data_IF_385376484234
#
_entry.id   IF_385376484234
#
_cell.length_a   1.000
_cell.length_b   1.000
_cell.length_c   1.000
_cell.angle_alpha   90.00
_cell.angle_beta   90.00
_cell.angle_gamma   90.00
#
_symmetry.space_group_name_H-M   'P 1'
#
loop_
_entity.id
_entity.type
_entity.pdbx_description
1 polymer ?
#
# COMPACT_ATOMS: atom_id res chain seq x y z
N UNK A 1 17.64 19.73 0.69
CA UNK A 1 18.52 18.31 0.73
C UNK A 1 17.57 17.11 0.71
N UNK A 2 18.17 16.39 0.49
CA UNK A 2 17.34 14.68 0.25
C UNK A 2 16.82 14.46 1.37
N UNK A 3 16.84 14.70 3.08
CA UNK A 3 16.29 14.55 3.92
C UNK A 3 14.84 15.51 4.02
N UNK A 4 15.23 16.70 3.48
CA UNK A 4 14.06 17.99 3.46
C UNK A 4 12.84 16.90 2.36
N UNK A 5 13.54 17.13 1.56
CA UNK A 5 12.60 16.00 0.23
C UNK A 5 11.32 14.96 0.71
N UNK A 6 12.67 14.02 1.24
CA UNK A 6 12.03 13.27 2.09
C UNK A 6 10.70 13.29 2.93
N UNK A 7 11.15 14.32 3.85
CA UNK A 7 9.81 14.48 4.87
C UNK A 7 8.96 14.99 4.78
N UNK A 8 9.13 16.06 3.47
CA UNK A 8 7.82 16.45 2.67
C UNK A 8 6.90 15.54 1.72
N UNK A 9 7.69 14.67 0.83
CA UNK A 9 6.84 13.59 0.93
C UNK A 9 6.24 13.13 1.44
N UNK A 10 6.80 12.72 2.58
CA UNK A 10 6.02 11.66 3.40
C UNK A 10 4.61 12.53 4.16
N UNK A 11 4.77 13.78 4.45
CA UNK A 11 3.88 14.61 4.82
C UNK A 11 2.64 14.68 3.62
N UNK A 12 3.16 14.85 2.68
CA UNK A 12 2.28 14.97 1.47
C UNK A 12 1.55 13.34 1.40
N UNK A 13 2.82 12.49 1.10
CA UNK A 13 1.55 11.52 1.12
C UNK A 13 0.43 10.56 2.08
N UNK A 14 0.47 11.00 3.68
CA UNK A 14 0.12 11.20 4.61
C UNK A 14 -1.69 12.29 4.63
N UNK A 15 -0.97 13.30 4.00
CA UNK A 15 -2.55 13.89 3.75
C UNK A 15 -3.23 13.31 2.27
N UNK A 16 -2.43 13.25 1.39
CA UNK A 16 -3.08 11.87 0.04
C UNK A 16 -3.53 11.40 0.69
N UNK A 17 -3.02 10.06 1.15
CA UNK A 17 -3.45 8.78 1.47
C UNK A 17 -5.24 9.26 2.63
N UNK A 18 -5.30 10.11 3.39
CA UNK A 18 -6.51 10.71 4.16
C UNK A 18 -7.51 11.05 3.50
N UNK A 19 -7.15 11.76 1.90
CA UNK A 19 -8.06 12.21 1.39
C UNK A 19 -8.51 11.34 0.62
N UNK A 20 -7.90 10.03 -0.15
CA UNK A 20 -8.36 9.21 -0.57
C UNK A 20 -9.26 8.12 0.07
N UNK A 21 -9.03 7.95 1.42
CA UNK A 21 -9.94 7.19 2.40
C UNK A 21 -10.88 7.73 2.26
N UNK A 22 -11.28 8.88 2.59
CA UNK A 22 -12.39 10.10 2.89
C UNK A 22 -13.46 10.07 1.77
N UNK A 23 -12.78 10.16 0.70
CA UNK A 23 -13.27 9.77 -0.65
C UNK A 23 -14.01 8.46 -0.66
N UNK A 24 -13.11 7.02 -0.79
CA UNK A 24 -13.37 5.92 -0.97
C UNK A 24 -14.31 5.45 0.15
N UNK A 25 -14.87 5.75 1.82
CA UNK A 25 -15.61 5.85 2.81
C UNK A 25 -16.91 6.38 1.82
N UNK A 26 -16.94 7.32 1.13
CA UNK A 26 -18.13 8.36 0.57
C UNK A 26 -19.03 7.35 -0.50
N UNK A 27 -17.65 6.64 -1.73
CA UNK A 27 -18.52 6.15 -2.56
C UNK A 27 -18.87 4.35 -2.27
N UNK A 28 -17.98 3.77 -1.14
CA UNK A 28 -18.49 2.90 -0.56
C UNK A 28 -19.74 2.95 -0.21
N UNK A 29 -20.24 3.80 0.81
CA UNK A 29 -21.31 4.20 1.28
C UNK A 29 -22.59 4.25 0.21
N UNK A 30 -22.21 4.69 -1.07
CA UNK A 30 -23.29 4.93 -2.23
C UNK A 30 -22.85 3.61 -3.01
N UNK A 31 -22.40 2.34 -3.00
CA UNK A 31 -22.55 1.26 -3.08
C UNK A 31 -21.20 1.31 -4.96
N UNK A 32 -20.94 1.80 -4.69
CA UNK A 32 -19.59 2.14 -5.61
C UNK A 32 -18.41 0.93 -5.20
N UNK A 33 -17.91 0.42 -6.10
CA UNK A 33 -16.65 -0.72 -5.97
C UNK A 33 -15.18 0.44 -5.98
N UNK A 34 -14.56 0.09 -5.12
CA UNK A 34 -13.07 0.67 -5.10
C UNK A 34 -11.92 -0.40 -4.89
N UNK A 35 -10.81 0.53 -5.33
CA UNK A 35 -9.38 -0.19 -5.06
C UNK A 35 -8.99 0.69 -4.85
N UNK A 36 -7.91 0.49 -3.43
CA UNK A 36 -7.02 1.24 -2.95
C UNK A 36 -5.86 0.67 -2.84
N UNK A 37 -5.06 1.54 -3.59
CA UNK A 37 -3.25 0.86 -4.17
C UNK A 37 -2.33 1.76 -3.24
N UNK A 38 -2.17 1.38 -1.92
CA UNK A 38 -1.55 1.83 -0.69
C UNK A 38 -0.52 1.09 -0.39
N UNK A 39 0.72 1.53 0.69
CA UNK A 39 1.64 0.69 0.87
C UNK A 39 0.94 -0.62 1.77
N UNK A 40 0.06 -0.69 2.51
CA UNK A 40 -0.53 -1.04 3.87
C UNK A 40 0.55 -1.59 4.29
N UNK A 41 1.58 -1.27 5.01
CA UNK A 41 2.58 -2.01 5.60
C UNK A 41 2.23 -2.44 6.53
N UNK A 42 1.45 -1.79 7.72
CA UNK A 42 1.14 -2.26 8.79
C UNK A 42 0.35 -3.11 8.91
N UNK A 43 -0.11 -4.71 9.68
CA UNK A 43 -1.35 -5.15 9.99
C UNK A 43 -2.04 -4.40 10.65
N UNK A 44 -2.32 -3.44 12.05
CA UNK A 44 -3.23 -2.76 12.54
C UNK A 44 -3.63 -1.94 11.56
N UNK A 45 -3.05 -1.16 10.31
CA UNK A 45 -3.62 0.07 9.58
C UNK A 45 -4.52 -1.22 8.66
N UNK A 46 -4.08 -1.87 7.95
CA UNK A 46 -4.81 -2.85 7.30
C UNK A 46 -6.49 -3.36 8.00
N UNK A 47 -5.89 -3.72 9.05
CA UNK A 47 -7.23 -4.02 9.94
C UNK A 47 -8.44 -3.03 9.92
N UNK A 48 -7.81 -1.85 10.26
CA UNK A 48 -8.55 -0.23 10.56
C UNK A 48 -9.17 -0.58 9.13
N UNK A 49 -8.45 -0.38 7.82
CA UNK A 49 -9.26 -0.13 6.50
C UNK A 49 -10.36 -0.92 6.54
N UNK A 50 -10.02 -2.27 6.71
CA UNK A 50 -10.80 -3.71 6.05
C UNK A 50 -12.34 -3.22 7.57
N UNK A 51 -12.12 -3.20 8.30
CA UNK A 51 -13.07 -3.34 9.52
C UNK A 51 -13.84 -1.93 9.19
N UNK A 52 -13.44 -0.64 8.69
CA UNK A 52 -14.20 0.38 8.90
C UNK A 52 -15.05 0.38 7.18
N UNK A 53 -14.31 -0.76 6.03
CA UNK A 53 -15.29 -0.67 5.04
C UNK A 53 -16.01 -1.60 5.23
N UNK A 54 -15.77 -2.44 6.21
CA UNK A 54 -17.13 -3.40 6.34
C UNK A 54 -18.28 -3.13 6.97
N UNK A 55 -18.11 -1.91 7.67
CA UNK A 55 -18.70 -1.27 8.51
C UNK A 55 -19.79 -0.52 7.81
N UNK A 56 -19.55 0.34 6.06
CA UNK A 56 -20.02 0.77 5.25
C UNK A 56 -20.23 -0.40 4.26
N UNK A 57 -20.81 -1.61 4.53
CA UNK A 57 -21.37 -2.75 4.12
C UNK A 57 -20.78 -3.18 2.97
N UNK A 58 -19.01 -3.14 2.59
CA UNK A 58 -18.58 -3.81 2.09
C UNK A 58 -17.63 -4.68 1.65
N UNK A 59 -17.80 -5.58 0.89
CA UNK A 59 -16.71 -6.87 0.95
C UNK A 59 -15.28 -6.63 0.98
N UNK A 60 -14.65 -6.95 1.27
CA UNK A 60 -12.94 -6.61 1.51
C UNK A 60 -12.45 -7.86 1.04
N UNK A 61 -11.33 -7.23 -0.15
CA UNK A 61 -10.51 -8.06 -0.66
C UNK A 61 -8.91 -8.12 -0.52
N UNK A 62 -7.71 -8.55 0.54
CA UNK A 62 -6.25 -8.32 -0.08
C UNK A 62 -5.97 -8.99 -0.70
N UNK A 63 -4.72 -8.03 -1.87
CA UNK A 63 -4.36 -8.64 -2.71
C UNK A 63 -2.81 -8.27 -2.51
N UNK A 64 -1.98 -9.46 -2.22
CA UNK A 64 -0.71 -9.10 -1.69
C UNK A 64 0.00 -9.96 -2.62
N UNK A 65 1.34 -9.11 -3.25
CA UNK A 65 1.89 -9.35 -3.89
C UNK A 65 3.14 -10.07 -3.49
N UNK A 66 3.55 -11.19 -3.49
CA UNK A 66 4.72 -11.97 -2.54
C UNK A 66 5.83 -11.70 -3.86
N UNK A 67 6.42 -10.90 -3.62
CA UNK A 67 7.70 -10.87 -4.63
C UNK A 67 9.37 -11.37 -3.27
N UNK A 68 10.45 -12.46 -3.84
CA UNK A 68 11.06 -11.76 -3.24
C UNK A 68 12.04 -10.59 -3.07
N UNK A 69 13.15 -10.50 -2.50
CA UNK A 69 13.60 -9.31 -2.28
C UNK A 69 14.55 -9.06 -3.24
N UNK A 70 14.72 -10.00 -3.98
CA UNK A 70 15.53 -9.69 -5.15
C UNK A 70 14.60 -9.77 -6.14
N UNK A 71 13.57 -10.31 -6.40
CA UNK A 71 12.64 -9.89 -7.47
C UNK A 71 12.19 -8.46 -7.24
N UNK A 72 11.76 -8.17 -6.34
CA UNK A 72 11.39 -6.79 -5.97
C UNK A 72 13.07 -5.57 -6.18
N UNK A 73 13.86 -5.91 -5.57
CA UNK A 73 14.70 -4.72 -6.38
C UNK A 73 14.87 -4.75 -7.83
N UNK A 74 14.93 -5.90 -8.53
CA UNK A 74 15.06 -5.88 -10.25
C UNK A 74 13.69 -5.30 -10.97
N UNK A 75 12.47 -5.10 -10.00
CA UNK A 75 11.52 -4.53 -10.78
C UNK A 75 12.42 -2.54 -10.08
N UNK A 76 12.62 -2.41 -9.02
CA UNK A 76 12.85 -0.91 -8.55
C UNK A 76 13.98 -0.46 -9.56
N UNK A 77 14.94 -1.39 -9.61
CA UNK A 77 15.98 -1.27 -10.50
C UNK A 77 15.83 -0.62 -12.06
N UNK A 78 14.62 -1.13 -12.63
CA UNK A 78 14.17 -0.95 -14.00
C UNK A 78 13.57 -0.40 -14.08
N UNK A 79 12.56 0.08 -12.65
CA UNK A 79 12.02 1.79 -12.43
C UNK A 79 12.94 2.92 -12.76
N UNK A 80 13.89 2.57 -12.05
CA UNK A 80 15.08 3.50 -11.47
C UNK A 80 15.54 4.05 -12.85
N UNK A 81 15.67 3.23 -13.74
CA UNK A 81 15.96 3.72 -15.44
C UNK A 81 15.65 4.33 -16.48
N UNK A 82 14.17 4.44 -16.01
CA UNK A 82 13.37 4.96 -16.83
C UNK A 82 12.68 6.11 -16.31
N UNK A 83 13.14 6.35 -15.49
CA UNK A 83 11.79 7.58 -14.29
C UNK A 83 12.57 9.19 -14.76
N UNK A 84 11.10 9.52 -14.80
CA UNK A 84 10.48 10.94 -15.16
C UNK A 84 11.06 12.07 -14.36
N UNK A 85 11.72 13.51 -14.88
CA UNK A 85 12.04 13.96 -14.32
C UNK A 85 11.77 14.68 -12.77
N UNK A 86 12.51 14.49 -11.90
CA UNK A 86 11.48 15.13 -10.88
C UNK A 86 11.34 13.84 -9.75
N UNK A 87 11.77 12.89 -10.09
CA UNK A 87 11.22 11.38 -9.20
C UNK A 87 12.56 10.81 -8.59
N UNK A 88 12.82 10.62 -7.74
CA UNK A 88 13.74 10.38 -6.90
C UNK A 88 14.31 8.63 -7.02
N UNK A 89 15.33 7.94 -7.11
CA UNK A 89 15.48 6.89 -7.44
C UNK A 89 16.00 6.33 -5.99
N UNK A 90 15.30 4.69 -5.55
CA UNK A 90 14.82 4.02 -4.96
C UNK A 90 16.58 3.16 -4.70
N UNK A 91 17.18 3.17 -3.53
CA UNK A 91 18.41 2.64 -3.47
C UNK A 91 18.15 1.61 -2.83
N UNK A 92 19.25 0.28 -2.85
CA UNK A 92 19.06 -0.91 -2.48
C UNK A 92 19.30 -1.16 -0.76
N UNK A 93 19.73 0.31 -0.09
CA UNK A 93 19.61 0.15 1.36
C UNK A 93 18.33 0.89 1.58
N UNK A 94 17.71 1.77 0.72
CA UNK A 94 16.29 1.97 0.67
C UNK A 94 15.19 0.85 0.88
N UNK A 95 15.52 0.17 0.08
CA UNK A 95 14.79 -1.21 0.03
C UNK A 95 15.14 -1.89 1.48
N UNK A 96 15.77 -2.09 1.90
CA UNK A 96 16.52 -2.86 3.19
C UNK A 96 15.69 -2.47 4.43
N UNK A 97 15.89 -1.33 4.62
CA UNK A 97 15.50 -0.69 5.37
C UNK A 97 13.74 -0.42 5.38
N UNK A 98 13.12 -0.15 4.15
CA UNK A 98 11.44 -0.34 4.07
C UNK A 98 11.16 -1.55 4.69
N UNK A 99 11.78 -2.73 4.19
CA UNK A 99 11.03 -4.10 4.36
C UNK A 99 11.65 -4.60 5.82
N UNK A 100 12.28 -3.53 6.49
CA UNK A 100 12.22 -4.14 8.03
C UNK A 100 11.03 -3.34 8.97
N UNK A 101 10.36 -2.32 8.11
CA UNK A 101 9.50 -2.03 8.51
C UNK A 101 7.85 -2.64 7.91
N UNK A 102 8.12 -3.09 6.28
CA UNK A 102 6.86 -4.27 6.46
C UNK A 102 6.28 -4.93 6.97
N UNK A 103 4.97 -5.31 7.34
CA UNK A 103 4.29 -6.37 8.24
C UNK A 103 3.64 -7.67 7.64
N UNK A 104 4.34 -8.63 6.53
CA UNK A 104 4.10 -9.43 5.66
C UNK A 104 2.75 -10.07 5.91
N UNK A 105 1.67 -9.71 5.25
CA UNK A 105 0.27 -10.70 6.03
C UNK A 105 0.89 -11.96 5.42
N UNK A 106 0.14 -12.57 6.79
CA UNK A 106 0.13 -14.17 6.85
C UNK A 106 -1.04 -14.72 6.64
N UNK A 107 -1.04 -16.02 6.75
CA UNK A 107 -2.23 -17.07 6.35
C UNK A 107 -3.12 -16.61 7.41
N UNK A 108 -2.73 -16.71 8.30
CA UNK A 108 -3.98 -16.29 9.23
C UNK A 108 -4.50 -14.40 8.94
N UNK A 109 -3.95 -13.92 8.77
CA UNK A 109 -4.08 -12.34 8.48
C UNK A 109 -5.21 -12.88 7.03
N UNK A 110 -4.48 -13.08 6.35
CA UNK A 110 -5.39 -13.37 4.58
C UNK A 110 -7.19 -14.14 4.60
N UNK A 111 -6.80 -15.08 5.81
CA UNK A 111 -8.10 -15.93 5.69
C UNK A 111 -9.32 -14.64 6.42
N UNK A 112 -9.02 -13.49 7.05
CA UNK A 112 -9.83 -12.67 7.53
C UNK A 112 -10.44 -11.40 6.19
N UNK A 113 -10.13 -11.88 5.37
CA UNK A 113 -10.59 -11.46 3.87
C UNK A 113 -11.49 -12.05 3.00
N UNK A 114 -11.77 -11.47 2.23
CA UNK A 114 -13.02 -12.00 1.62
C UNK A 114 -12.64 -12.13 0.00
N UNK A 115 -11.98 -12.44 0.09
CA UNK A 115 -10.80 -12.96 -1.20
C UNK A 115 -11.46 -14.14 -1.61
N UNK A 116 -11.79 -13.83 -3.20
CA UNK A 116 -12.50 -14.97 -3.78
C UNK A 116 -11.18 -16.07 -4.54
N UNK A 117 -11.58 -17.31 -4.53
CA UNK A 117 -10.74 -18.34 -5.19
C UNK A 117 -10.16 -18.13 -6.26
N UNK A 118 -8.77 -18.43 -6.48
CA UNK A 118 -8.25 -18.24 -7.61
C UNK A 118 -9.11 -19.52 -8.79
N UNK A 119 -10.02 -19.08 -9.37
CA UNK A 119 -10.77 -20.07 -10.73
C UNK A 119 -9.16 -20.80 -11.44
#
# INVERSE_FOLDING_TARGET
>A
SDITDREENERLRVIVEAIQWETAQRLLSLGTNIILENGFWGRSEREMYRDRARELGARVELHFLDLSDDELWQRIEKRNGGLPAGSFQITRVDLAEWMTWFQKPDEAELKTYDNRPLA
#
